data_IF_627049359441
#
_entry.id   IF_627049359441
#
_cell.length_a   1.000
_cell.length_b   1.000
_cell.length_c   1.000
_cell.angle_alpha   90.00
_cell.angle_beta   90.00
_cell.angle_gamma   90.00
#
_symmetry.space_group_name_H-M   'P 1'
#
loop_
_entity.id
_entity.type
_entity.pdbx_description
1 polymer ?
#
# COMPACT_ATOMS: atom_id res chain seq x y z
N UNK A 1 10.62 20.69 44.60
CA UNK A 1 9.74 20.45 45.01
C UNK A 1 9.25 19.32 43.99
N UNK A 2 8.68 18.08 44.03
CA UNK A 2 8.67 17.00 43.07
C UNK A 2 7.70 17.38 41.88
N UNK A 3 8.06 17.59 40.79
CA UNK A 3 7.13 17.51 39.31
C UNK A 3 6.80 16.35 39.02
N UNK A 4 5.31 16.01 39.71
CA UNK A 4 4.72 14.45 39.07
C UNK A 4 3.86 15.45 38.29
N UNK A 5 4.05 14.78 37.01
CA UNK A 5 2.65 15.04 35.54
C UNK A 5 1.90 14.10 36.39
N UNK A 6 0.83 14.93 36.54
CA UNK A 6 -0.39 14.33 37.08
C UNK A 6 -1.36 13.61 35.85
N UNK A 7 -0.82 12.35 35.31
CA UNK A 7 -1.78 11.31 34.58
C UNK A 7 -3.19 11.40 34.75
N UNK A 8 -3.99 12.28 33.86
CA UNK A 8 -5.54 11.79 33.91
C UNK A 8 -5.79 10.40 33.48
N UNK A 9 -6.52 9.72 34.89
CA UNK A 9 -7.00 8.90 34.71
C UNK A 9 -8.28 8.08 34.95
N UNK A 10 -9.32 7.45 34.67
CA UNK A 10 -10.59 7.10 35.08
C UNK A 10 -10.65 7.42 36.28
N UNK A 11 -10.66 7.52 37.49
CA UNK A 11 -10.45 7.53 38.95
C UNK A 11 -10.32 9.03 39.19
N UNK A 12 -9.35 9.76 38.62
CA UNK A 12 -9.18 11.03 38.96
C UNK A 12 -9.89 12.15 38.01
N UNK A 13 -10.44 11.81 36.85
CA UNK A 13 -10.85 12.80 35.52
C UNK A 13 -12.35 13.74 35.80
N UNK A 14 -12.93 12.96 36.84
CA UNK A 14 -14.20 13.69 37.43
C UNK A 14 -13.88 15.43 37.39
N UNK A 15 -12.67 15.14 38.92
CA UNK A 15 -12.10 16.23 39.69
C UNK A 15 -11.50 17.27 38.91
N UNK A 16 -10.35 16.24 38.04
CA UNK A 16 -9.65 16.98 37.29
C UNK A 16 -10.08 18.00 35.82
N UNK A 17 -11.21 17.54 35.61
CA UNK A 17 -12.35 17.85 34.06
C UNK A 17 -12.78 19.58 34.84
N UNK A 18 -13.16 18.76 35.74
CA UNK A 18 -14.04 20.61 36.16
C UNK A 18 -13.17 21.85 36.45
N UNK A 19 -11.78 21.72 36.48
CA UNK A 19 -10.85 23.14 36.14
C UNK A 19 -10.51 23.32 34.98
N UNK A 20 -10.81 22.31 33.88
CA UNK A 20 -10.52 22.68 32.34
C UNK A 20 -11.85 23.05 31.72
N UNK A 21 -11.07 24.61 31.04
CA UNK A 21 -12.27 25.32 30.13
C UNK A 21 -12.23 24.09 28.70
N UNK A 22 -13.36 23.73 28.54
CA UNK A 22 -14.28 22.39 27.28
C UNK A 22 -14.04 23.42 26.50
N UNK A 23 -14.38 24.79 25.97
CA UNK A 23 -14.09 25.36 25.12
C UNK A 23 -12.92 25.50 24.20
N UNK A 24 -12.46 25.33 24.51
CA UNK A 24 -10.50 25.48 24.43
C UNK A 24 -10.25 24.21 23.55
N UNK A 25 -10.86 23.19 24.21
CA UNK A 25 -10.21 22.04 23.67
C UNK A 25 -10.74 21.66 21.88
N UNK A 26 -9.99 20.93 20.76
CA UNK A 26 -10.25 20.95 19.79
C UNK A 26 -11.65 19.78 19.94
N UNK A 27 -12.14 20.20 18.84
CA UNK A 27 -13.66 19.50 18.30
C UNK A 27 -13.55 17.71 18.80
N UNK A 28 -12.23 17.19 18.96
CA UNK A 28 -12.55 15.94 18.58
C UNK A 28 -12.31 15.34 19.98
N UNK A 29 -11.55 15.69 20.49
CA UNK A 29 -11.93 15.70 22.43
C UNK A 29 -12.75 15.86 22.95
N UNK A 30 -13.54 17.45 22.11
CA UNK A 30 -15.03 17.25 22.88
C UNK A 30 -15.79 16.52 22.76
N UNK A 31 -16.19 16.32 21.31
CA UNK A 31 -16.80 14.89 21.08
C UNK A 31 -16.83 13.20 21.80
N UNK A 32 -15.10 13.51 22.01
CA UNK A 32 -15.08 12.31 22.97
C UNK A 32 -15.14 12.11 24.88
N UNK A 33 -15.14 13.34 25.07
CA UNK A 33 -15.58 13.77 26.02
C UNK A 33 -17.54 13.44 26.87
N UNK A 34 -17.95 14.15 25.25
CA UNK A 34 -19.23 14.08 25.38
C UNK A 34 -20.03 12.70 25.55
N UNK A 35 -19.06 11.54 24.24
CA UNK A 35 -19.13 10.25 24.55
C UNK A 35 -18.67 9.96 25.72
N UNK A 36 -17.66 9.85 26.38
CA UNK A 36 -17.31 9.47 28.04
C UNK A 36 -18.40 9.84 29.20
N UNK A 37 -18.79 11.23 28.93
CA UNK A 37 -20.03 11.26 30.07
C UNK A 37 -21.35 10.81 29.61
N UNK A 38 -22.08 10.37 28.45
CA UNK A 38 -22.87 9.54 28.06
C UNK A 38 -22.88 8.24 28.44
N UNK A 39 -21.58 7.50 28.63
CA UNK A 39 -22.03 6.10 28.68
C UNK A 39 -21.07 6.16 30.01
N UNK A 40 -20.98 6.96 31.08
CA UNK A 40 -20.38 6.80 32.66
C UNK A 40 -21.88 7.62 33.58
N UNK A 41 -22.92 7.90 32.76
CA UNK A 41 -23.43 8.23 33.79
C UNK A 41 -23.34 9.47 34.45
N UNK A 42 -22.37 10.51 33.50
CA UNK A 42 -22.12 11.49 34.36
C UNK A 42 -20.67 11.26 35.31
N UNK A 43 -19.91 9.94 35.01
CA UNK A 43 -19.15 9.99 35.79
C UNK A 43 -19.19 9.37 37.18
N UNK A 44 -19.76 8.96 37.45
CA UNK A 44 -20.49 8.05 38.48
C UNK A 44 -20.34 6.48 38.52
N UNK A 45 -20.54 5.71 37.29
CA UNK A 45 -20.41 4.95 37.07
C UNK A 45 -19.60 3.93 35.74
N UNK A 46 -18.34 3.57 36.81
CA UNK A 46 -17.77 3.27 35.68
C UNK A 46 -17.53 1.46 35.46
N UNK A 47 -18.40 1.01 36.21
CA UNK A 47 -18.23 -0.27 36.28
C UNK A 47 -19.21 -0.66 35.29
N UNK A 48 -19.69 -0.71 34.94
CA UNK A 48 -20.46 -0.99 33.31
C UNK A 48 -19.57 -1.18 32.16
N UNK A 49 -18.43 -0.19 31.69
CA UNK A 49 -17.75 -0.32 30.67
C UNK A 49 -16.91 -1.32 30.96
N UNK A 50 -16.99 -2.80 31.84
CA UNK A 50 -16.25 -3.96 32.00
C UNK A 50 -16.02 -4.81 30.93
N UNK A 51 -17.34 -4.40 30.30
CA UNK A 51 -18.55 -6.09 29.47
C UNK A 51 -17.56 -5.47 27.73
N UNK A 52 -17.62 -4.30 27.62
CA UNK A 52 -16.82 -4.34 26.07
C UNK A 52 -15.22 -3.51 25.86
N UNK A 53 -14.52 -4.81 25.39
CA UNK A 53 -13.46 -4.56 24.93
C UNK A 53 -12.69 -3.13 24.31
N UNK A 54 -14.21 -2.82 23.16
CA UNK A 54 -14.20 -1.97 22.29
C UNK A 54 -13.73 -0.59 23.10
N UNK A 55 -15.34 -0.49 23.52
CA UNK A 55 -15.30 0.56 24.72
C UNK A 55 -14.34 1.09 25.36
N UNK A 56 -13.66 0.20 25.71
CA UNK A 56 -12.43 0.08 26.70
C UNK A 56 -11.20 0.59 25.84
N UNK A 57 -10.99 0.70 24.44
CA UNK A 57 -9.73 0.94 23.79
C UNK A 57 -10.11 2.51 23.31
N UNK A 58 -11.93 2.71 23.31
CA UNK A 58 -11.88 4.06 23.19
C UNK A 58 -11.92 5.15 24.44
N UNK A 59 -11.83 4.94 25.10
CA UNK A 59 -11.41 6.17 26.60
C UNK A 59 -9.81 5.76 27.06
N UNK A 60 -8.94 4.27 26.39
CA UNK A 60 -8.03 4.59 27.12
C UNK A 60 -7.24 5.45 25.71
N UNK A 61 -7.29 5.53 24.19
CA UNK A 61 -7.23 6.61 23.56
C UNK A 61 -7.86 8.05 24.08
N UNK A 62 -8.95 7.90 24.26
CA UNK A 62 -9.26 9.93 24.81
C UNK A 62 -8.33 9.83 25.67
N UNK A 63 -8.16 9.21 26.69
CA UNK A 63 -7.08 9.56 28.00
C UNK A 63 -5.94 9.52 27.37
N UNK A 64 -5.04 9.35 26.99
CA UNK A 64 -3.46 9.41 26.34
C UNK A 64 -3.80 10.64 25.34
N UNK A 65 -4.91 11.08 24.68
CA UNK A 65 -4.92 12.05 23.61
C UNK A 65 -5.30 13.29 24.49
N UNK A 66 -5.72 13.53 25.94
CA UNK A 66 -5.97 14.36 26.73
C UNK A 66 -5.07 14.59 27.28
N UNK A 67 -4.12 13.58 27.75
CA UNK A 67 -2.64 13.97 28.96
C UNK A 67 -2.01 14.56 27.37
N UNK A 68 -1.82 14.10 26.65
CA UNK A 68 -0.69 14.55 25.11
C UNK A 68 -1.23 16.30 24.72
N UNK A 69 -2.64 16.52 24.65
CA UNK A 69 -3.23 17.79 24.58
C UNK A 69 -2.61 18.49 26.03
N UNK A 70 -2.87 18.07 27.25
CA UNK A 70 -2.68 19.06 28.09
C UNK A 70 -1.18 19.65 28.53
N UNK A 71 0.11 18.26 27.79
CA UNK A 71 1.11 18.65 28.04
C UNK A 71 1.37 19.77 26.78
N UNK A 72 0.56 19.87 26.01
CA UNK A 72 0.93 20.29 24.66
C UNK A 72 0.23 21.94 25.16
N UNK A 73 -0.22 21.79 25.84
CA UNK A 73 -0.81 23.61 26.47
C UNK A 73 0.05 23.85 27.59
N UNK A 74 0.23 23.32 28.07
CA UNK A 74 1.14 23.84 28.90
C UNK A 74 3.02 23.89 28.47
N UNK A 75 3.08 23.48 27.41
CA UNK A 75 4.56 24.00 26.43
C UNK A 75 4.04 25.06 26.20
N UNK A 76 2.94 25.74 25.76
CA UNK A 76 2.89 26.95 25.06
C UNK A 76 3.18 28.25 26.51
N UNK A 77 2.58 27.85 27.60
CA UNK A 77 2.51 28.79 28.78
C UNK A 77 3.93 28.92 29.68
N UNK A 78 5.47 28.45 28.67
CA UNK A 78 6.61 28.83 29.23
C UNK A 78 6.73 30.51 28.46
N UNK A 79 7.27 30.90 29.65
CA UNK A 79 7.32 32.43 29.09
C UNK A 79 9.06 32.86 28.08
N UNK A 80 8.55 32.64 26.84
CA UNK A 80 9.00 33.45 25.48
C UNK A 80 8.87 34.72 25.77
N UNK A 81 9.91 35.45 26.07
CA UNK A 81 10.47 37.03 26.19
C UNK A 81 9.49 37.72 25.08
N UNK A 82 9.12 38.48 25.32
CA UNK A 82 8.17 39.33 24.20
C UNK A 82 9.19 40.15 23.84
N UNK A 83 8.98 40.01 22.40
CA UNK A 83 9.91 41.18 21.33
C UNK A 83 8.23 41.82 20.66
N UNK A 84 7.92 42.52 21.03
CA UNK A 84 7.04 43.67 20.39
C UNK A 84 6.75 43.43 18.89
N UNK A 85 5.67 43.23 18.39
CA UNK A 85 4.99 43.39 16.75
C UNK A 85 4.48 44.91 16.66
N UNK A 86 5.64 45.21 15.60
CA UNK A 86 4.91 46.70 15.03
C UNK A 86 4.52 46.22 13.20
N UNK A 87 4.49 45.61 12.67
CA UNK A 87 3.54 46.48 11.56
C UNK A 87 4.31 46.27 10.23
N UNK A 88 4.39 45.25 9.61
CA UNK A 88 4.09 45.52 8.17
C UNK A 88 3.51 44.26 7.44
N UNK A 89 2.81 44.80 5.70
CA UNK A 89 1.99 44.43 5.03
C UNK A 89 2.64 42.80 4.73
N UNK A 90 1.89 42.58 3.75
CA UNK A 90 1.89 41.22 2.97
C UNK A 90 3.29 41.17 1.98
N UNK A 91 4.20 40.26 2.36
CA UNK A 91 5.14 40.51 1.38
C UNK A 91 5.33 38.54 0.98
N UNK A 92 5.15 38.32 0.24
CA UNK A 92 4.69 36.84 -0.46
C UNK A 92 6.38 36.00 -0.05
N UNK A 93 6.31 35.47 0.87
CA UNK A 93 7.37 34.14 1.30
C UNK A 93 7.90 33.54 0.19
N UNK A 94 8.95 33.85 -0.68
CA UNK A 94 9.56 33.27 -1.80
C UNK A 94 9.45 31.62 -1.56
N UNK A 95 9.14 30.82 -2.11
CA UNK A 95 8.53 29.62 -1.89
C UNK A 95 10.45 29.06 -2.25
N UNK A 96 10.72 28.52 -0.76
CA UNK A 96 12.40 27.89 -0.65
C UNK A 96 12.55 26.97 -1.68
N UNK A 97 13.35 26.71 -2.78
CA UNK A 97 13.51 26.18 -3.64
C UNK A 97 14.14 25.08 -2.51
N UNK A 98 13.27 23.89 -2.72
CA UNK A 98 13.95 22.89 -1.65
C UNK A 98 15.27 22.12 -2.45
N UNK A 99 16.17 22.67 -1.90
CA UNK A 99 17.64 22.53 -2.56
C UNK A 99 17.86 20.59 -2.41
N UNK A 100 17.85 20.31 -4.03
CA UNK A 100 18.20 18.91 -4.13
C UNK A 100 18.88 18.31 -3.10
N UNK A 101 18.73 17.39 -2.30
CA UNK A 101 20.05 16.41 -1.63
C UNK A 101 20.13 16.15 -2.67
N UNK A 102 21.08 15.54 -2.71
CA UNK A 102 22.14 14.54 -3.13
C UNK A 102 21.71 13.20 -2.86
N UNK A 103 20.89 12.65 -3.89
CA UNK A 103 20.42 11.21 -4.14
C UNK A 103 21.58 10.04 -3.25
N UNK A 104 21.74 10.00 -2.05
CA UNK A 104 21.84 8.23 -2.22
C UNK A 104 22.33 7.53 -2.94
N UNK A 105 23.22 6.95 -3.45
CA UNK A 105 23.02 5.97 -4.58
C UNK A 105 22.83 4.99 -3.77
N UNK A 106 21.25 4.41 -4.12
CA UNK A 106 20.30 3.47 -3.97
C UNK A 106 20.93 2.02 -4.43
N UNK A 107 21.40 1.05 -4.17
CA UNK A 107 22.09 0.02 -4.55
C UNK A 107 21.08 -0.98 -4.53
N UNK A 108 19.61 -0.56 -5.11
CA UNK A 108 18.83 -1.03 -5.51
C UNK A 108 18.95 -1.85 -7.16
N UNK A 109 19.13 -2.77 -7.71
CA UNK A 109 19.02 -3.70 -8.51
C UNK A 109 17.42 -3.35 -9.45
N UNK A 110 17.71 -2.95 -10.86
CA UNK A 110 16.03 -3.15 -11.44
C UNK A 110 15.89 -4.31 -12.31
N UNK A 111 14.73 -4.22 -12.22
CA UNK A 111 14.05 -5.63 -12.82
C UNK A 111 12.80 -5.62 -13.65
N UNK A 112 12.82 -5.78 -14.99
CA UNK A 112 11.54 -5.33 -15.41
C UNK A 112 10.45 -6.05 -14.76
N UNK A 113 10.50 -7.30 -14.66
CA UNK A 113 9.49 -8.07 -14.41
C UNK A 113 10.71 -9.24 -13.24
N UNK A 114 9.59 -9.51 -12.35
CA UNK A 114 10.30 -10.63 -10.97
C UNK A 114 9.66 -12.27 -11.97
N UNK A 115 10.29 -12.92 -11.83
CA UNK A 115 10.05 -14.74 -12.15
C UNK A 115 8.58 -14.95 -11.15
N UNK A 116 8.28 -16.15 -11.29
CA UNK A 116 7.20 -16.67 -10.44
C UNK A 116 8.18 -17.02 -8.91
N UNK A 117 9.28 -17.59 -8.91
CA UNK A 117 10.18 -18.17 -7.81
C UNK A 117 10.41 -17.09 -7.27
N UNK A 118 11.24 -15.81 -7.74
CA UNK A 118 11.80 -14.83 -7.04
C UNK A 118 10.87 -13.80 -6.45
N UNK A 119 8.97 -13.73 -7.13
CA UNK A 119 8.35 -13.46 -6.15
C UNK A 119 8.16 -14.16 -5.10
N UNK A 120 8.04 -15.74 -5.05
CA UNK A 120 7.73 -16.56 -3.91
C UNK A 120 8.92 -16.32 -2.87
N UNK A 121 10.37 -16.40 -3.43
CA UNK A 121 11.04 -16.38 -2.55
C UNK A 121 11.47 -14.79 -1.94
N UNK A 122 10.95 -13.74 -2.65
CA UNK A 122 10.75 -12.58 -1.66
C UNK A 122 9.69 -12.60 -0.74
N UNK A 123 8.85 -13.13 -0.62
CA UNK A 123 7.73 -13.34 -0.27
C UNK A 123 8.24 -14.00 0.88
N UNK A 124 8.45 -14.72 0.94
CA UNK A 124 9.58 -15.88 1.98
C UNK A 124 10.38 -14.99 3.25
N UNK A 125 11.53 -14.71 1.99
CA UNK A 125 12.44 -14.11 2.96
C UNK A 125 11.70 -12.62 3.61
N UNK A 126 10.62 -12.30 3.10
CA UNK A 126 10.31 -10.80 4.58
C UNK A 126 8.97 -11.82 5.34
N UNK A 127 8.90 -13.17 5.32
CA UNK A 127 8.53 -13.60 6.63
C UNK A 127 9.49 -13.44 8.00
N UNK A 128 10.83 -13.46 7.22
CA UNK A 128 12.24 -13.72 8.35
C UNK A 128 12.11 -12.38 8.92
N UNK A 129 12.07 -12.34 10.79
CA UNK A 129 12.05 -11.51 11.90
C UNK A 129 10.87 -10.80 12.06
N UNK A 130 9.61 -11.31 11.32
CA UNK A 130 8.17 -10.51 11.25
C UNK A 130 7.50 -11.71 12.44
N UNK A 131 6.22 -11.63 12.86
CA UNK A 131 4.94 -11.78 12.97
C UNK A 131 4.55 -12.38 12.11
N UNK A 132 4.05 -13.72 12.29
CA UNK A 132 3.68 -14.66 11.14
C UNK A 132 2.37 -15.74 11.68
N UNK A 133 1.42 -15.33 10.98
CA UNK A 133 0.05 -16.47 11.78
C UNK A 133 -0.31 -17.50 10.92
N UNK A 134 -0.85 -18.47 11.49
CA UNK A 134 -0.79 -19.61 10.50
C UNK A 134 -1.38 -19.62 9.09
N UNK A 135 -2.53 -18.60 8.98
CA UNK A 135 -3.06 -18.65 7.51
C UNK A 135 -2.11 -17.83 6.89
N UNK A 136 -0.91 -16.79 7.05
CA UNK A 136 -0.28 -15.99 6.27
C UNK A 136 0.91 -17.61 5.83
N UNK A 137 1.44 -18.19 6.43
CA UNK A 137 2.22 -19.24 6.13
C UNK A 137 1.07 -20.36 5.13
N UNK A 138 0.13 -20.47 5.68
CA UNK A 138 -0.42 -21.68 4.99
C UNK A 138 -1.09 -20.78 3.62
N UNK A 139 -1.21 -19.43 3.30
CA UNK A 139 -1.55 -19.13 1.69
C UNK A 139 -0.13 -18.75 0.65
N UNK A 140 1.10 -18.92 2.05
CA UNK A 140 2.42 -18.49 1.39
C UNK A 140 2.65 -20.16 0.55
N UNK A 141 2.57 -21.21 1.35
CA UNK A 141 2.50 -22.41 1.09
C UNK A 141 1.81 -23.21 0.63
N UNK A 142 0.75 -22.44 -0.05
CA UNK A 142 -0.58 -22.85 -1.00
C UNK A 142 0.10 -22.53 -2.52
N UNK A 143 0.60 -21.27 -2.00
CA UNK A 143 1.25 -20.40 -3.67
C UNK A 143 2.79 -21.52 -4.17
N UNK A 144 3.49 -22.00 -2.92
CA UNK A 144 4.60 -22.60 -3.45
C UNK A 144 3.99 -23.76 -4.33
N UNK A 145 3.41 -24.74 -3.43
CA UNK A 145 2.49 -26.01 -4.53
C UNK A 145 1.78 -25.70 -5.44
N UNK A 146 1.33 -24.67 -5.80
CA UNK A 146 0.26 -23.90 -7.14
C UNK A 146 1.69 -23.81 -7.97
N UNK A 147 2.85 -23.39 -7.67
CA UNK A 147 4.05 -23.25 -8.47
C UNK A 147 4.52 -24.10 -9.02
N UNK A 148 4.52 -25.08 -7.95
CA UNK A 148 5.06 -26.84 -8.34
C UNK A 148 4.27 -27.28 -9.41
N UNK A 149 3.29 -27.21 -8.79
CA UNK A 149 2.20 -28.28 -9.81
C UNK A 149 2.13 -27.31 -10.93
N UNK A 150 1.90 -26.65 -11.50
CA UNK A 150 1.75 -25.63 -12.63
C UNK A 150 3.10 -25.73 -13.33
N UNK A 151 4.29 -26.55 -12.99
CA UNK A 151 5.46 -26.36 -13.47
C UNK A 151 6.16 -24.88 -13.89
N UNK A 152 5.75 -23.59 -12.92
CA UNK A 152 6.38 -22.11 -13.26
C UNK A 152 7.77 -22.18 -12.24
N UNK A 153 7.92 -23.45 -11.68
CA UNK A 153 9.68 -22.93 -11.50
C UNK A 153 10.12 -24.31 -12.09
N UNK A 154 11.18 -23.68 -12.93
CA UNK A 154 11.85 -24.96 -13.71
C UNK A 154 13.70 -25.52 -12.95
N UNK A 155 14.23 -26.50 -13.24
CA UNK A 155 15.28 -26.52 -12.48
C UNK A 155 16.16 -25.59 -13.20
N UNK A 156 16.40 -25.05 -14.53
CA UNK A 156 17.10 -24.45 -15.06
C UNK A 156 17.12 -23.21 -14.33
N UNK A 157 16.15 -22.38 -13.60
CA UNK A 157 15.90 -21.45 -12.86
C UNK A 157 17.61 -20.96 -11.91
N UNK A 158 17.85 -19.43 -11.83
CA UNK A 158 19.25 -19.65 -10.88
C UNK A 158 18.95 -20.08 -9.41
N UNK A 159 17.67 -19.51 -8.80
CA UNK A 159 17.01 -19.67 -7.36
C UNK A 159 16.33 -20.79 -7.35
N UNK A 160 16.46 -22.12 -8.21
CA UNK A 160 15.54 -23.01 -8.11
C UNK A 160 15.92 -23.95 -7.10
N UNK A 161 17.25 -24.18 -6.67
CA UNK A 161 17.58 -24.79 -5.60
C UNK A 161 17.14 -24.49 -3.52
N UNK A 162 17.10 -23.05 -4.01
CA UNK A 162 16.76 -22.31 -2.89
C UNK A 162 15.48 -22.60 -2.75
N UNK A 163 14.53 -22.44 -3.96
CA UNK A 163 12.86 -22.34 -3.98
C UNK A 163 12.37 -23.67 -3.16
N UNK A 164 13.11 -24.87 -3.69
CA UNK A 164 12.78 -26.08 -2.91
C UNK A 164 13.54 -26.46 -1.26
N UNK A 165 14.37 -26.06 -0.90
CA UNK A 165 14.73 -25.40 0.36
C UNK A 165 13.61 -24.81 1.11
N UNK A 166 13.45 -23.63 0.56
CA UNK A 166 11.90 -22.33 1.46
C UNK A 166 10.64 -23.22 1.64
N UNK A 167 10.14 -24.22 -0.20
CA UNK A 167 9.40 -24.88 0.53
C UNK A 167 9.25 -25.58 1.05
N UNK A 168 10.30 -26.88 1.06
CA UNK A 168 9.97 -27.70 2.47
C UNK A 168 9.70 -27.69 3.85
N UNK A 169 10.88 -26.58 4.27
CA UNK A 169 10.70 -25.32 5.32
C UNK A 169 9.36 -25.25 5.81
N UNK A 170 8.90 -24.52 4.78
CA UNK A 170 7.51 -23.72 5.23
C UNK A 170 6.60 -25.04 5.24
N UNK A 171 6.44 -25.62 4.12
CA UNK A 171 5.88 -26.97 4.47
C UNK A 171 5.92 -27.57 6.26
N UNK A 172 7.08 -27.80 6.82
CA UNK A 172 7.83 -28.49 8.03
C UNK A 172 6.70 -27.44 9.19
N UNK A 173 7.13 -25.94 9.20
CA UNK A 173 6.52 -24.94 9.50
C UNK A 173 4.74 -24.68 10.10
N UNK A 174 4.27 -25.15 8.58
CA UNK A 174 2.75 -25.29 8.39
C UNK A 174 2.35 -26.29 9.32
N UNK A 175 3.31 -27.27 9.34
CA UNK A 175 2.73 -28.87 10.04
C UNK A 175 3.10 -28.47 11.55
N UNK A 176 3.93 -27.81 11.55
CA UNK A 176 4.02 -27.52 13.24
C UNK A 176 3.28 -26.99 14.22
N UNK A 177 2.88 -25.90 13.33
CA UNK A 177 1.99 -24.95 14.00
C UNK A 177 0.47 -25.54 13.77
N UNK A 178 -0.14 -26.28 12.59
CA UNK A 178 -0.85 -27.07 13.14
C UNK A 178 -1.19 -28.36 13.71
N UNK A 179 0.06 -29.02 13.93
CA UNK A 179 0.18 -30.28 15.11
C UNK A 179 -0.40 -29.36 16.32
N UNK A 180 0.64 -28.42 16.61
CA UNK A 180 1.01 -27.65 17.67
C UNK A 180 0.16 -26.49 18.49
N UNK A 181 -1.40 -26.73 17.28
CA UNK A 181 -2.71 -25.51 17.47
C UNK A 181 -2.26 -24.14 17.25
N UNK A 182 -0.65 -23.20 17.12
CA UNK A 182 -0.30 -22.12 17.47
C UNK A 182 -0.98 -21.31 15.92
N UNK A 183 -1.61 -20.18 16.53
CA UNK A 183 -2.30 -19.62 15.66
C UNK A 183 -1.19 -18.64 15.43
N UNK A 184 -0.43 -17.99 16.13
CA UNK A 184 0.67 -17.12 15.33
C UNK A 184 2.42 -17.04 16.38
N UNK A 185 3.03 -17.15 15.57
CA UNK A 185 4.54 -17.31 15.36
C UNK A 185 5.02 -15.56 16.26
N UNK A 186 5.31 -14.97 17.21
CA UNK A 186 5.77 -13.58 17.01
C UNK A 186 6.94 -13.28 16.55
N UNK A 187 7.90 -14.14 16.25
CA UNK A 187 9.23 -13.71 15.81
C UNK A 187 9.46 -14.88 14.71
N UNK A 188 9.01 -15.25 13.60
CA UNK A 188 9.86 -16.09 12.56
C UNK A 188 11.58 -15.93 12.62
N UNK A 189 12.48 -16.94 12.59
CA UNK A 189 13.72 -16.74 12.17
C UNK A 189 13.83 -17.96 11.59
N UNK A 190 14.21 -17.80 9.91
CA UNK A 190 14.76 -18.85 9.23
C UNK A 190 16.03 -19.16 9.34
N UNK A 191 15.66 -20.48 9.36
CA UNK A 191 17.76 -21.19 9.73
C UNK A 191 17.83 -22.10 8.87
N UNK A 192 19.23 -22.73 8.73
CA UNK A 192 19.20 -23.74 7.70
C UNK A 192 18.76 -23.56 6.50
N UNK A 193 19.01 -22.43 5.43
CA UNK A 193 18.66 -22.54 4.03
C UNK A 193 20.31 -21.86 3.67
N UNK A 194 20.85 -22.81 2.59
CA UNK A 194 22.11 -22.12 2.06
C UNK A 194 22.41 -20.51 1.52
N UNK A 195 22.86 -19.70 2.08
CA UNK A 195 23.23 -18.85 1.51
C UNK A 195 22.06 -17.45 1.41
N UNK A 196 21.31 -17.69 2.58
CA UNK A 196 20.02 -17.22 2.97
C UNK A 196 20.47 -15.72 3.25
N UNK A 197 21.09 -15.16 3.69
CA UNK A 197 22.12 -13.79 4.24
C UNK A 197 21.70 -13.00 2.80
N UNK A 198 22.48 -13.90 1.50
CA UNK A 198 22.68 -12.92 0.35
C UNK A 198 21.29 -12.96 -0.23
N UNK A 199 20.60 -13.73 -0.38
CA UNK A 199 19.64 -14.06 -0.98
C UNK A 199 18.70 -13.08 -0.38
N UNK A 200 18.97 -12.42 0.81
CA UNK A 200 18.11 -11.71 1.42
C UNK A 200 18.23 -10.43 1.31
N UNK A 201 19.69 -10.33 0.98
CA UNK A 201 19.68 -8.53 0.80
C UNK A 201 20.13 -8.63 -0.79
N UNK A 202 19.99 -9.27 -1.71
CA UNK A 202 19.71 -9.04 -2.82
C UNK A 202 18.14 -9.31 -3.02
N UNK A 203 17.04 -9.71 -2.53
CA UNK A 203 15.61 -9.41 -2.73
C UNK A 203 15.16 -8.40 -1.92
N UNK A 204 15.93 -7.81 -0.96
CA UNK A 204 15.53 -6.25 -0.22
C UNK A 204 15.95 -5.46 -1.47
N UNK A 205 16.94 -5.38 -2.42
CA UNK A 205 17.24 -4.56 -2.89
C UNK A 205 16.25 -4.73 -4.76
N UNK A 206 15.95 -5.83 -4.58
CA UNK A 206 15.48 -5.70 -6.13
C UNK A 206 13.76 -5.06 -6.32
N UNK A 207 14.70 -4.11 -6.67
CA UNK A 207 12.89 -3.47 -7.36
C UNK A 207 12.32 -3.85 -8.70
N UNK A 208 11.10 -2.93 -9.10
CA UNK A 208 11.07 -2.89 -10.64
C UNK A 208 11.11 -1.71 -11.19
N UNK A 209 11.80 -1.38 -12.29
CA UNK A 209 12.05 -0.78 -12.92
C UNK A 209 10.89 0.63 -12.89
N UNK A 210 11.18 2.11 -12.64
CA UNK A 210 10.16 2.87 -12.28
C UNK A 210 9.54 3.00 -13.79
N UNK A 211 10.36 3.03 -14.83
CA UNK A 211 9.44 3.17 -16.73
C UNK A 211 8.73 2.35 -16.65
N UNK A 212 8.85 0.75 -15.83
CA UNK A 212 8.01 -0.23 -16.35
C UNK A 212 6.58 0.03 -15.91
N UNK A 213 7.18 0.46 -14.52
CA UNK A 213 5.49 0.52 -13.88
C UNK A 213 4.52 1.41 -14.15
N UNK A 214 5.22 2.74 -14.83
CA UNK A 214 4.65 4.18 -15.55
C UNK A 214 4.02 3.69 -16.61
N UNK A 215 5.07 2.54 -17.69
CA UNK A 215 4.69 2.46 -19.16
C UNK A 215 3.30 1.25 -18.61
N UNK A 216 3.36 0.34 -17.27
CA UNK A 216 2.28 -0.40 -17.42
C UNK A 216 0.94 0.51 -17.21
N UNK A 217 0.88 1.03 -16.58
CA UNK A 217 -0.23 2.65 -16.29
C UNK A 217 -0.81 2.84 -17.25
N UNK A 218 0.45 3.58 -18.39
CA UNK A 218 -0.31 4.01 -19.74
C UNK A 218 -0.97 2.65 -20.39
N UNK A 219 -0.37 1.68 -20.34
CA UNK A 219 -0.84 0.27 -21.20
C UNK A 219 -2.61 0.21 -20.43
N UNK A 220 -2.29 0.16 -19.72
CA UNK A 220 -4.17 0.17 -18.78
C UNK A 220 -4.93 1.00 -19.02
N UNK A 221 -4.85 2.10 -19.29
CA UNK A 221 -5.33 3.53 -20.09
C UNK A 221 -6.11 3.07 -21.33
N UNK A 222 -4.95 2.44 -22.02
CA UNK A 222 -5.09 2.33 -23.76
C UNK A 222 -6.42 1.91 -24.11
N UNK A 223 -7.67 1.95 -25.28
CA UNK A 223 -8.61 1.27 -25.05
C UNK A 223 -9.99 1.81 -23.96
N UNK A 224 -9.63 2.49 -22.93
CA UNK A 224 -10.30 3.33 -22.15
C UNK A 224 -10.30 4.58 -22.31
N UNK A 225 -11.69 5.05 -21.69
CA UNK A 225 -11.62 6.73 -21.99
C UNK A 225 -11.36 6.54 -20.18
N UNK A 226 -9.71 7.05 -20.08
CA UNK A 226 -9.61 7.68 -18.41
C UNK A 226 -10.13 8.92 -18.67
N UNK A 227 -10.43 9.25 -16.81
CA UNK A 227 -10.27 10.62 -16.66
C UNK A 227 -9.00 11.43 -16.66
N UNK A 228 -9.66 12.91 -16.93
CA UNK A 228 -8.41 13.99 -17.08
C UNK A 228 -7.64 13.43 -15.95
N UNK A 229 -7.81 13.73 -14.70
CA UNK A 229 -7.10 14.13 -13.91
C UNK A 229 -6.08 12.63 -13.24
N UNK A 230 -6.72 11.58 -13.91
CA UNK A 230 -5.77 9.85 -14.34
C UNK A 230 -4.94 10.70 -15.12
N UNK A 231 -4.97 10.89 -16.27
CA UNK A 231 -4.08 10.71 -17.37
C UNK A 231 -3.04 12.50 -16.81
N UNK A 232 -3.50 13.62 -15.91
CA UNK A 232 -2.35 14.48 -15.26
C UNK A 232 -1.45 13.92 -14.58
N UNK A 233 -2.38 12.89 -14.14
CA UNK A 233 -1.57 11.96 -12.56
C UNK A 233 -0.30 11.54 -13.33
N UNK A 234 -0.51 10.40 -14.34
CA UNK A 234 0.23 9.58 -15.12
C UNK A 234 1.50 10.92 -16.01
N UNK A 235 1.21 11.96 -16.26
CA UNK A 235 2.08 12.74 -16.84
C UNK A 235 3.20 13.00 -16.31
N UNK A 236 2.56 13.66 -14.84
CA UNK A 236 3.19 14.66 -13.65
C UNK A 236 4.54 13.72 -13.00
N UNK A 237 4.16 11.82 -13.02
CA UNK A 237 4.55 10.76 -12.42
C UNK A 237 5.56 10.67 -13.29
N UNK A 238 5.45 10.74 -14.76
CA UNK A 238 6.67 10.65 -15.73
C UNK A 238 7.74 11.15 -16.11
N UNK A 239 7.59 13.16 -15.70
CA UNK A 239 7.93 13.76 -15.66
C UNK A 239 8.85 14.01 -14.53
N UNK A 240 8.27 13.49 -13.57
CA UNK A 240 8.89 13.98 -12.01
C UNK A 240 10.27 12.71 -12.34
N UNK A 241 9.98 11.53 -12.53
CA UNK A 241 10.51 10.56 -12.66
C UNK A 241 12.16 10.87 -13.69
N UNK A 242 11.95 11.57 -14.82
CA UNK A 242 12.81 11.96 -15.78
C UNK A 242 13.85 13.05 -15.01
N UNK A 243 12.79 14.44 -14.36
CA UNK A 243 13.68 15.43 -13.60
C UNK A 243 14.19 14.78 -12.70
N UNK A 244 14.02 13.77 -12.08
CA UNK A 244 14.24 13.02 -10.18
C UNK A 244 15.86 12.12 -10.85
N UNK A 245 16.53 11.68 -12.30
CA UNK A 245 16.96 11.02 -12.62
C UNK A 245 16.93 9.29 -12.37
N UNK A 246 15.48 9.08 -11.71
CA UNK A 246 15.16 7.78 -12.06
C UNK A 246 15.67 7.39 -12.84
N UNK A 247 15.14 7.54 -14.19
CA UNK A 247 14.87 6.90 -15.35
C UNK A 247 16.17 7.69 -16.06
N UNK A 248 17.12 6.77 -16.86
CA UNK A 248 18.58 7.37 -17.21
C UNK A 248 18.09 7.55 -19.00
N UNK A 249 18.90 8.73 -19.19
CA UNK A 249 18.36 8.93 -21.02
C UNK A 249 19.09 7.74 -21.89
N UNK A 250 20.16 7.11 -21.20
CA UNK A 250 20.71 5.74 -22.18
C UNK A 250 19.58 4.18 -21.57
N UNK A 251 18.88 4.64 -21.38
CA UNK A 251 17.79 3.48 -20.49
C UNK A 251 17.46 2.97 -21.94
N UNK A 252 16.97 1.12 -21.62
CA UNK A 252 15.88 0.58 -22.40
C UNK A 252 14.38 1.22 -22.63
N UNK A 253 14.03 2.08 -21.68
CA UNK A 253 13.02 2.48 -21.63
C UNK A 253 12.72 3.75 -21.88
N UNK A 254 13.64 4.47 -21.71
CA UNK A 254 13.50 6.16 -22.95
C UNK A 254 12.46 6.22 -23.28
N UNK A 255 12.63 5.86 -24.50
CA UNK A 255 12.00 6.03 -25.89
C UNK A 255 10.66 5.93 -25.78
N UNK A 256 10.37 4.93 -25.47
CA UNK A 256 9.15 4.15 -24.73
C UNK A 256 8.44 5.38 -23.98
N UNK A 257 8.98 6.33 -22.66
CA UNK A 257 8.34 7.04 -22.01
C UNK A 257 8.34 8.60 -22.57
N UNK A 258 8.85 8.81 -23.67
CA UNK A 258 8.45 9.95 -23.90
C UNK A 258 7.61 9.99 -25.20
N UNK A 259 7.02 8.75 -26.19
CA UNK A 259 6.75 8.58 -26.65
C UNK A 259 4.96 8.71 -25.96
N UNK A 260 5.09 7.92 -24.66
CA UNK A 260 3.60 7.93 -24.03
C UNK A 260 3.62 9.27 -23.50
N UNK A 261 4.36 9.91 -23.35
CA UNK A 261 4.07 11.17 -22.96
C UNK A 261 3.47 12.16 -23.90
N UNK A 262 4.51 12.20 -24.86
CA UNK A 262 3.65 12.90 -26.37
C UNK A 262 2.48 12.46 -26.54
N UNK A 263 1.95 10.75 -26.70
CA UNK A 263 0.20 10.78 -26.75
C UNK A 263 -0.13 11.06 -25.40
N UNK A 264 0.16 11.45 -24.01
CA UNK A 264 -1.19 11.93 -23.24
C UNK A 264 -1.45 13.15 -23.23
N UNK A 265 -0.05 13.96 -23.47
CA UNK A 265 -0.16 15.51 -23.97
C UNK A 265 -1.23 15.91 -24.80
N UNK A 266 -0.99 15.29 -26.08
CA UNK A 266 -1.67 15.02 -27.51
C UNK A 266 -3.22 14.80 -27.05
N UNK A 267 -3.52 13.56 -26.20
CA UNK A 267 -4.75 13.67 -25.67
C UNK A 267 -5.67 14.21 -24.90
N UNK A 268 -4.68 15.00 -23.99
CA UNK A 268 -5.46 16.37 -23.43
C UNK A 268 -5.46 17.20 -24.19
N UNK A 269 -4.92 17.56 -25.19
CA UNK A 269 -5.10 18.68 -26.29
C UNK A 269 -6.23 18.26 -27.18
N UNK A 270 -6.68 17.10 -27.85
CA UNK A 270 -7.83 16.90 -28.08
C UNK A 270 -8.63 16.18 -27.59
N UNK A 271 -9.87 16.72 -27.53
CA UNK A 271 -11.25 16.84 -26.90
C UNK A 271 -11.18 15.16 -25.87
N UNK A 272 -11.45 15.60 -24.31
CA UNK A 272 -11.06 14.95 -23.06
C UNK A 272 -11.87 13.37 -22.84
N UNK A 273 -12.64 13.52 -24.09
CA UNK A 273 -13.94 11.88 -23.76
C UNK A 273 -13.96 11.33 -24.97
N UNK A 274 -12.48 11.21 -25.92
CA UNK A 274 -12.00 10.39 -26.74
C UNK A 274 -11.51 8.88 -26.36
N UNK A 275 -11.25 7.55 -26.53
CA UNK A 275 -10.82 6.51 -26.01
C UNK A 275 -8.70 7.39 -26.99
N UNK A 276 -7.99 6.65 -25.15
CA UNK A 276 -6.46 6.81 -25.53
C UNK A 276 -6.66 5.61 -27.10
N UNK A 277 -6.21 6.26 -28.22
CA UNK A 277 -6.24 5.26 -29.64
C UNK A 277 -4.74 4.42 -29.80
N UNK A 278 -4.39 4.04 -30.30
CA UNK A 278 -3.06 3.37 -30.05
C UNK A 278 -2.51 2.95 -31.58
N UNK A 279 -1.51 3.86 -31.87
CA UNK A 279 -0.80 4.33 -32.96
C UNK A 279 0.33 2.63 -33.22
N UNK A 280 -0.15 2.03 -34.13
CA UNK A 280 0.11 0.71 -34.29
C UNK A 280 1.59 0.67 -34.80
N UNK A 281 2.87 1.85 -35.24
CA UNK A 281 4.16 2.64 -34.59
C UNK A 281 4.73 2.41 -33.58
N UNK A 282 3.57 2.49 -32.56
CA UNK A 282 3.96 2.48 -31.00
C UNK A 282 4.07 1.22 -30.34
N UNK A 283 3.29 0.38 -30.81
CA UNK A 283 2.73 -0.64 -30.38
C UNK A 283 4.01 -1.36 -30.95
N UNK A 284 5.03 -1.27 -32.00
CA UNK A 284 5.88 -2.38 -32.40
C UNK A 284 7.04 -2.30 -31.42
N UNK A 285 7.42 -0.80 -31.02
CA UNK A 285 8.39 -0.79 -29.97
C UNK A 285 8.37 -1.41 -28.72
N UNK A 286 6.81 -1.35 -28.35
CA UNK A 286 5.94 -2.03 -26.57
C UNK A 286 5.93 -3.60 -27.12
N UNK A 287 5.63 -3.64 -27.91
CA UNK A 287 5.74 -5.48 -28.24
C UNK A 287 6.89 -6.10 -28.42
N UNK A 288 7.90 -5.67 -28.92
CA UNK A 288 9.50 -6.29 -29.53
C UNK A 288 9.98 -6.40 -27.88
N UNK A 289 9.23 -5.82 -26.63
CA UNK A 289 10.13 -6.00 -25.34
C UNK A 289 10.25 -7.85 -24.82
N UNK A 290 9.44 -8.25 -25.22
CA UNK A 290 9.76 -10.14 -25.35
C UNK A 290 10.62 -10.87 -25.81
N UNK A 291 11.49 -10.50 -26.63
CA UNK A 291 12.52 -11.29 -26.86
C UNK A 291 13.55 -10.99 -28.44
N UNK A 292 14.55 -11.16 -27.39
CA UNK A 292 15.90 -10.51 -28.24
C UNK A 292 16.44 -11.94 -29.33
N UNK A 293 15.20 -12.45 -30.07
CA UNK A 293 15.66 -13.39 -30.83
C UNK A 293 14.68 -13.03 -32.17
N UNK A 294 15.12 -12.73 -32.99
CA UNK A 294 14.98 -12.45 -34.63
C UNK A 294 13.59 -11.64 -35.23
N UNK A 295 14.02 -10.46 -35.85
CA UNK A 295 13.50 -9.88 -36.65
C UNK A 295 12.57 -11.04 -37.58
N UNK A 296 11.52 -11.73 -37.49
CA UNK A 296 10.17 -11.66 -38.65
C UNK A 296 8.83 -11.36 -38.11
N UNK A 297 8.40 -10.73 -38.97
CA UNK A 297 6.96 -10.43 -38.71
C UNK A 297 6.15 -11.38 -38.41
N UNK A 298 5.19 -11.91 -37.53
CA UNK A 298 4.56 -12.83 -37.26
C UNK A 298 3.63 -12.30 -38.67
N UNK A 299 2.83 -13.11 -39.41
CA UNK A 299 2.13 -13.28 -40.19
C UNK A 299 0.86 -13.21 -39.70
N UNK A 300 0.09 -12.51 -40.28
CA UNK A 300 -1.42 -12.36 -39.76
C UNK A 300 -2.28 -13.51 -38.85
N UNK A 301 -2.55 -13.38 -37.13
CA UNK A 301 -3.63 -13.80 -37.35
C UNK A 301 -4.87 -12.84 -37.66
N UNK A 302 -6.14 -13.03 -37.94
CA UNK A 302 -6.99 -12.30 -37.88
C UNK A 302 -7.69 -12.47 -36.91
N UNK A 303 -8.16 -10.88 -36.38
CA UNK A 303 -8.50 -10.53 -35.63
C UNK A 303 -9.83 -11.50 -34.87
N UNK A 304 -9.88 -12.15 -34.03
CA UNK A 304 -10.84 -12.84 -33.17
C UNK A 304 -11.57 -12.05 -32.46
N UNK A 305 -13.13 -11.67 -33.68
CA UNK A 305 -14.64 -10.96 -32.78
C UNK A 305 -14.50 -11.78 -31.37
N UNK A 306 -13.56 -10.88 -30.04
CA UNK A 306 -14.70 -11.65 -29.40
C UNK A 306 -16.16 -11.38 -29.01
N UNK A 307 -16.25 -12.44 -29.48
CA UNK A 307 -18.27 -12.73 -29.04
C UNK A 307 -18.11 -12.83 -27.51
N UNK A 308 -19.22 -11.58 -26.79
CA UNK A 308 -19.26 -11.65 -25.37
C UNK A 308 -20.28 -12.72 -25.44
N UNK A 309 -19.90 -13.86 -24.74
CA UNK A 309 -20.77 -14.74 -24.03
C UNK A 309 -20.94 -14.17 -22.73
N UNK A 310 -21.70 -13.69 -22.82
CA UNK A 310 -22.51 -13.30 -21.55
C UNK A 310 -23.67 -14.58 -21.53
N UNK A 311 -23.60 -15.45 -20.45
CA UNK A 311 -25.05 -16.48 -20.26
C UNK A 311 -25.80 -15.64 -19.83
N UNK A 312 -26.99 -16.17 -20.61
CA UNK A 312 -28.12 -15.61 -20.53
C UNK A 312 -29.22 -16.37 -19.06
N UNK A 313 -28.45 -16.80 -18.34
CA UNK A 313 -28.98 -17.52 -17.20
C UNK A 313 -28.86 -17.18 -15.70
N UNK A 314 -28.67 -15.90 -15.61
CA UNK A 314 -28.26 -15.35 -14.18
C UNK A 314 -29.64 -14.62 -14.21
N UNK A 315 -30.59 -13.91 -14.95
CA UNK A 315 -31.41 -13.10 -14.52
C UNK A 315 -32.67 -14.12 -14.32
N UNK A 316 -33.17 -15.32 -14.54
CA UNK A 316 -33.93 -16.33 -14.78
C UNK A 316 -34.05 -17.01 -13.10
N UNK A 317 -33.29 -16.96 -12.32
CA UNK A 317 -32.78 -17.46 -10.94
C UNK A 317 -33.67 -16.69 -10.26
N UNK A 318 -33.36 -15.18 -10.15
CA UNK A 318 -33.45 -13.78 -9.28
C UNK A 318 -35.65 -13.99 -9.00
N UNK A 319 -35.78 -13.95 -10.29
CA UNK A 319 -37.09 -13.86 -10.32
C UNK A 319 -38.60 -15.02 -9.73
N UNK A 320 -37.23 -16.30 -9.84
CA UNK A 320 -37.63 -17.63 -9.06
C UNK A 320 -38.47 -17.42 -7.70
N UNK A 321 -37.13 -17.22 -6.97
CA UNK A 321 -36.90 -16.63 -5.62
C UNK A 321 -38.18 -15.82 -4.93
N UNK A 322 -38.34 -15.00 -5.77
CA UNK A 322 -39.13 -13.57 -5.31
C UNK A 322 -40.31 -14.32 -5.35
N UNK A 323 -40.89 -15.48 -5.91
CA UNK A 323 -42.51 -15.72 -6.00
C UNK A 323 -42.80 -17.08 -4.94
N UNK A 324 -41.45 -17.21 -4.38
CA UNK A 324 -41.54 -18.25 -3.53
C UNK A 324 -41.94 -17.83 -2.32
N UNK A 325 -41.85 -16.47 -1.98
CA UNK A 325 -41.84 -15.75 -0.42
C UNK A 325 -43.56 -15.99 -0.07
N UNK A 326 -44.47 -15.69 -0.92
CA UNK A 326 -45.65 -15.70 -0.72
C UNK A 326 -46.42 -16.52 -0.99
N UNK A 327 -46.30 -17.89 -0.35
CA UNK A 327 -47.22 -18.91 -0.92
C UNK A 327 -47.19 -19.52 0.64
N UNK A 328 -46.71 -19.02 1.42
CA UNK A 328 -47.05 -20.00 2.75
C UNK A 328 -48.59 -19.04 3.64
N UNK A 329 -49.48 -19.09 3.60
CA UNK A 329 -50.92 -19.15 4.45
C UNK A 329 -51.40 -20.03 4.35
#
# INVERSE_FOLDING_TARGET
MSHYTTIINPDNYREKIKGLDLATMPDILRKSHDFVEKNTLQFTQWGAMTTSDTINRMFSTYFVKLNEWLESEKAKQTPKTKVKKETAQKAVKPKKVKAEKPSKADKSTFTAHFQTAEQLLKAFVNLDGKAATIRKIQLLHSRFQKAIIEKKVKSINPNATIFKQAASKLAKLYQKMTEGNISTIEKLEITGIEKFSDIKAEFQNLKIAPAVTLLKRFVGMEGTKPTIAKVQSLIKGMESALKAGKIKKEGVYHSQIDQALAHLKEWLAAKQDSYIQIEEAQLAGLAGLGCTCQNKPLAGTPAIKKKTLRPKVAWKRRKALSKRKYLKI
#
